data_IF_619127520415
#
_entry.id   IF_619127520415
#
_cell.length_a   1.000
_cell.length_b   1.000
_cell.length_c   1.000
_cell.angle_alpha   90.00
_cell.angle_beta   90.00
_cell.angle_gamma   90.00
#
_symmetry.space_group_name_H-M   'P 1'
#
loop_
_entity.id
_entity.type
_entity.pdbx_description
1 polymer ?
#
# COMPACT_ATOMS: atom_id res chain seq x y z
N UNK A 1 -14.38 1.03 -7.54
CA UNK A 1 -13.66 0.96 -7.09
C UNK A 1 -12.64 2.06 -7.12
N UNK A 2 -11.71 2.61 -6.27
CA UNK A 2 -10.66 3.35 -5.82
C UNK A 2 -9.96 2.90 -5.39
N UNK A 3 -8.50 2.25 -5.47
CA UNK A 3 -7.26 1.49 -5.18
C UNK A 3 -5.99 2.68 -4.83
N UNK A 4 -5.45 2.33 -3.82
CA UNK A 4 -4.34 3.63 -3.07
C UNK A 4 -3.46 2.00 -2.87
N UNK A 5 -2.44 1.84 -3.53
CA UNK A 5 -1.59 0.85 -3.89
C UNK A 5 -0.42 1.30 -2.66
N UNK A 6 0.29 0.61 -1.45
CA UNK A 6 1.32 1.27 -0.92
C UNK A 6 2.01 0.48 -0.49
N UNK A 7 3.78 0.11 -1.15
CA UNK A 7 4.74 -0.28 -0.61
C UNK A 7 5.08 -0.58 0.65
N UNK A 8 5.73 -1.18 1.63
CA UNK A 8 5.93 -1.13 3.15
C UNK A 8 7.17 -0.01 3.09
N UNK A 9 7.59 0.52 4.37
CA UNK A 9 8.45 1.40 4.57
C UNK A 9 9.74 0.75 5.34
N UNK A 10 10.55 1.57 4.91
CA UNK A 10 11.93 1.16 5.44
C UNK A 10 12.11 0.22 6.80
N UNK A 11 12.66 -0.84 6.97
CA UNK A 11 12.34 -2.27 7.86
C UNK A 11 13.69 -2.12 7.72
N UNK A 12 14.36 -2.65 9.40
CA UNK A 12 15.40 -3.23 9.44
C UNK A 12 15.76 -4.52 8.51
N UNK A 13 17.04 -4.62 8.66
CA UNK A 13 17.35 -5.91 7.81
C UNK A 13 17.25 -7.43 8.51
N UNK A 14 17.17 -8.35 7.72
CA UNK A 14 16.73 -9.82 8.44
C UNK A 14 18.54 -10.22 9.34
N UNK A 15 18.04 -11.17 9.88
CA UNK A 15 19.35 -11.55 11.19
C UNK A 15 19.08 -12.62 11.26
N UNK A 16 20.04 -13.24 12.00
CA UNK A 16 19.79 -14.57 12.60
C UNK A 16 18.58 -14.72 13.72
N UNK A 17 18.81 -13.69 14.29
CA UNK A 17 17.40 -13.58 15.38
C UNK A 17 16.47 -12.79 14.93
N UNK A 18 16.65 -12.50 13.78
CA UNK A 18 15.05 -11.71 13.14
C UNK A 18 14.88 -12.29 12.29
N UNK A 19 14.50 -12.77 11.71
CA UNK A 19 13.87 -13.51 10.42
C UNK A 19 12.66 -12.55 9.92
N UNK A 20 12.58 -12.75 8.70
CA UNK A 20 11.86 -12.16 7.07
C UNK A 20 11.19 -11.74 8.18
N UNK A 21 9.61 -12.54 8.22
CA UNK A 21 8.58 -11.72 8.36
C UNK A 21 8.45 -11.39 9.69
N UNK A 22 9.42 -11.07 10.82
CA UNK A 22 9.07 -10.09 11.78
C UNK A 22 9.86 -9.42 11.73
N UNK A 23 11.29 -8.63 10.62
CA UNK A 23 11.71 -7.55 10.66
C UNK A 23 10.83 -5.89 9.93
N UNK A 24 10.70 -5.62 11.25
CA UNK A 24 9.94 -4.43 11.67
C UNK A 24 10.65 -2.98 11.21
N UNK A 25 9.51 -2.10 10.71
CA UNK A 25 10.29 -0.44 10.53
C UNK A 25 11.60 0.07 11.41
N UNK A 26 12.18 0.74 10.63
CA UNK A 26 12.97 1.41 11.64
C UNK A 26 12.37 2.90 12.07
N UNK A 27 13.12 3.76 12.29
CA UNK A 27 12.28 4.88 13.15
C UNK A 27 12.21 5.61 11.97
N UNK A 28 13.21 5.62 10.82
CA UNK A 28 13.10 6.64 9.64
C UNK A 28 11.63 6.01 9.14
N UNK A 29 11.69 4.58 9.06
CA UNK A 29 10.40 4.24 8.03
C UNK A 29 8.99 4.42 8.89
N UNK A 30 9.12 4.20 10.32
CA UNK A 30 8.37 5.31 10.86
C UNK A 30 7.64 6.63 10.68
N UNK A 31 8.41 7.16 10.05
CA UNK A 31 8.37 8.54 9.78
C UNK A 31 7.74 8.63 8.52
N UNK A 32 8.22 7.71 7.07
CA UNK A 32 7.77 7.63 6.28
C UNK A 32 6.49 7.80 6.51
N UNK A 33 5.94 6.25 6.53
CA UNK A 33 4.83 5.67 6.99
C UNK A 33 3.55 6.92 7.51
N UNK A 34 4.13 7.51 8.47
CA UNK A 34 3.29 8.35 8.81
C UNK A 34 3.22 10.05 8.06
N UNK A 35 4.02 10.14 7.29
CA UNK A 35 4.26 11.47 6.82
C UNK A 35 3.15 11.01 5.11
N UNK A 36 3.52 10.00 4.83
CA UNK A 36 2.47 9.52 3.58
C UNK A 36 1.07 9.39 4.12
N UNK A 37 0.73 9.10 5.00
CA UNK A 37 -0.77 8.97 5.38
C UNK A 37 -0.89 10.69 5.13
N UNK A 38 -0.41 11.12 5.94
CA UNK A 38 -0.70 12.90 5.93
C UNK A 38 -1.15 13.14 4.84
N UNK A 39 0.12 13.07 4.03
CA UNK A 39 0.36 13.33 2.33
C UNK A 39 -1.26 12.95 1.74
N UNK A 40 -1.41 11.68 1.79
CA UNK A 40 -2.65 10.84 1.32
C UNK A 40 -4.01 11.66 1.73
N UNK A 41 -4.04 11.94 2.69
CA UNK A 41 -5.33 12.84 3.20
C UNK A 41 -5.88 14.14 2.55
N UNK A 42 -4.47 14.56 2.24
CA UNK A 42 -4.80 15.70 0.99
C UNK A 42 -5.09 15.50 0.00
N UNK A 43 -5.16 14.42 -0.75
CA UNK A 43 -5.21 13.87 -1.54
C UNK A 43 -6.62 13.07 -1.70
N UNK A 44 -7.95 13.18 -0.97
CA UNK A 44 -8.65 12.75 -0.89
C UNK A 44 -8.94 10.86 -0.74
N UNK A 45 -7.58 10.63 0.17
CA UNK A 45 -7.99 9.38 0.47
C UNK A 45 -8.55 9.14 1.58
N UNK A 46 -9.84 8.54 1.45
CA UNK A 46 -10.75 8.36 2.28
C UNK A 46 -10.85 7.07 2.53
N UNK A 47 -10.71 6.17 2.66
CA UNK A 47 -10.68 4.48 2.84
C UNK A 47 -12.08 4.13 3.47
N UNK A 48 -12.53 3.33 2.77
CA UNK A 48 -13.53 2.21 3.21
C UNK A 48 -13.03 0.74 4.00
N UNK A 49 -11.91 0.64 3.25
CA UNK A 49 -10.91 -0.50 3.50
C UNK A 49 -9.71 -0.40 3.64
N UNK A 50 -8.94 -0.88 4.31
CA UNK A 50 -7.55 -0.81 4.66
C UNK A 50 -7.11 -2.51 4.44
N UNK A 51 -6.83 -3.16 3.81
CA UNK A 51 -5.77 -4.18 3.89
C UNK A 51 -4.24 -4.25 3.79
N UNK A 52 -3.55 -5.68 4.25
CA UNK A 52 -1.72 -5.73 4.59
C UNK A 52 -1.50 -6.85 4.54
N UNK A 53 -0.51 -7.00 4.17
CA UNK A 53 0.23 -8.34 4.06
C UNK A 53 0.42 -8.41 5.67
N UNK A 54 0.31 -9.92 6.04
CA UNK A 54 0.63 -9.76 7.28
C UNK A 54 2.07 -10.14 7.71
N UNK A 55 3.06 -9.65 7.31
CA UNK A 55 4.61 -9.29 7.57
C UNK A 55 4.92 -7.78 8.85
N UNK A 56 5.51 -8.19 9.26
CA UNK A 56 5.23 -6.66 10.48
C UNK A 56 5.49 -5.62 9.90
N UNK A 57 6.91 -5.42 8.97
CA UNK A 57 6.96 -4.30 8.69
C UNK A 57 5.65 -3.68 7.45
N UNK A 58 4.70 -4.53 7.09
CA UNK A 58 3.59 -3.99 6.41
C UNK A 58 2.36 -3.79 7.62
N UNK A 59 1.93 -4.69 8.48
CA UNK A 59 1.54 -4.37 9.17
C UNK A 59 1.34 -3.03 10.00
N UNK A 60 2.84 -2.58 10.44
CA UNK A 60 3.35 -0.93 11.06
C UNK A 60 2.96 -0.33 10.34
N UNK A 61 3.43 -0.30 8.57
CA UNK A 61 3.31 1.09 7.62
C UNK A 61 1.62 1.41 7.48
N UNK A 62 0.76 0.26 7.44
CA UNK A 62 -0.43 0.39 7.43
C UNK A 62 -1.12 0.96 8.39
N UNK A 63 -0.77 0.45 9.72
CA UNK A 63 -1.71 1.49 11.19
C UNK A 63 -0.63 2.56 10.77
N UNK A 64 0.47 2.80 10.68
CA UNK A 64 0.93 4.20 10.70
C UNK A 64 0.74 5.23 9.44
N UNK A 65 0.01 4.51 8.07
CA UNK A 65 -0.91 5.13 7.20
C UNK A 65 -1.87 5.69 7.48
N UNK A 66 -2.43 4.88 8.46
CA UNK A 66 -4.36 4.95 8.62
C UNK A 66 -3.86 6.20 10.06
N UNK A 67 -3.10 6.51 10.53
CA UNK A 67 -2.76 7.15 11.68
C UNK A 67 -2.94 8.97 11.17
N UNK A 68 -1.95 9.04 9.83
CA UNK A 68 -1.62 9.63 9.55
C UNK A 68 -2.76 10.12 8.40
N UNK A 69 -3.50 9.46 8.03
CA UNK A 69 -4.84 9.49 7.67
C UNK A 69 -5.87 10.08 8.45
N UNK A 70 -5.63 10.03 9.56
CA UNK A 70 -6.94 9.58 10.68
C UNK A 70 -8.03 9.46 10.32
N UNK A 71 -8.29 8.09 9.78
CA UNK A 71 -9.43 7.10 9.89
C UNK A 71 -9.11 6.47 11.10
N UNK A 72 -10.60 6.00 11.29
CA UNK A 72 -11.06 5.09 12.03
C UNK A 72 -11.48 3.64 11.74
N UNK A 73 -10.95 3.72 10.12
CA UNK A 73 -11.26 2.68 9.37
C UNK A 73 -10.02 1.23 9.76
N UNK A 74 -10.59 -0.13 10.04
CA UNK A 74 -9.52 -0.86 10.90
C UNK A 74 -8.47 -1.29 9.56
N UNK A 75 -7.51 -1.97 10.26
CA UNK A 75 -6.01 -2.43 9.30
C UNK A 75 -6.74 -3.90 9.80
N UNK A 76 -7.13 -4.60 8.16
CA UNK A 76 -6.96 -6.12 7.98
C UNK A 76 -6.37 -6.89 7.31
N UNK A 77 -5.50 -7.42 7.99
CA UNK A 77 -4.54 -8.36 7.15
C UNK A 77 -5.44 -9.72 5.67
N UNK A 78 -4.75 -9.84 4.91
CA UNK A 78 -5.00 -10.29 3.59
C UNK A 78 -3.61 -10.97 3.29
N UNK A 79 -4.08 -12.52 3.56
CA UNK A 79 -2.85 -12.89 3.42
C UNK A 79 -2.42 -13.05 1.79
N UNK A 80 -3.29 -12.83 0.82
CA UNK A 80 -3.41 -12.58 -0.73
C UNK A 80 -1.96 -11.89 -1.13
N UNK A 81 -1.47 -10.49 -0.09
CA UNK A 81 -0.58 -9.26 0.34
C UNK A 81 0.70 -9.94 0.70
N UNK A 82 0.44 -11.22 1.57
CA UNK A 82 2.20 -11.71 1.69
C UNK A 82 2.74 -12.24 0.24
N UNK A 83 4.30 -11.79 0.08
CA UNK A 83 5.10 -12.15 -0.41
C UNK A 83 4.79 -12.92 -0.75
N UNK A 84 5.14 -13.67 -2.43
CA UNK A 84 4.74 -14.76 -3.35
C UNK A 84 3.51 -15.39 -3.23
N UNK A 85 2.64 -14.37 -3.26
CA UNK A 85 1.48 -14.99 -3.39
C UNK A 85 0.81 -14.36 -5.18
N UNK A 86 -0.56 -14.63 -5.21
CA UNK A 86 -0.61 -14.52 -6.40
C UNK A 86 -1.40 -12.90 -6.45
N UNK A 87 -1.27 -12.26 -7.50
CA UNK A 87 -2.01 -11.43 -7.78
C UNK A 87 -2.96 -11.00 -8.27
N UNK A 88 -3.35 -12.00 -8.86
CA UNK A 88 -5.06 -12.84 -8.73
C UNK A 88 -6.02 -12.84 -7.94
N UNK A 89 -5.39 -13.60 -6.69
CA UNK A 89 -5.93 -13.38 -5.42
C UNK A 89 -6.48 -12.13 -4.93
N UNK A 90 -5.56 -11.24 -4.90
CA UNK A 90 -5.87 -9.74 -4.45
C UNK A 90 -6.68 -9.00 -5.12
N UNK A 91 -6.57 -9.12 -6.40
CA UNK A 91 -7.49 -8.58 -7.31
C UNK A 91 -8.79 -9.45 -7.06
N UNK A 92 -9.16 -10.54 -7.15
CA UNK A 92 -10.27 -11.22 -6.72
C UNK A 92 -11.39 -10.19 -5.98
N UNK A 93 -10.24 -10.61 -4.69
CA UNK A 93 -10.58 -9.51 -3.33
C UNK A 93 -11.33 -8.26 -3.60
N UNK A 94 -10.58 -7.67 -4.39
CA UNK A 94 -11.19 -6.07 -4.23
C UNK A 94 -12.04 -6.39 -5.28
N UNK A 95 -12.35 -7.11 -6.24
CA UNK A 95 -13.82 -6.95 -7.39
C UNK A 95 -14.49 -7.31 -6.42
N UNK A 96 -14.76 -7.99 -5.49
CA UNK A 96 -15.34 -8.36 -4.56
C UNK A 96 -16.56 -7.51 -3.63
N UNK A 97 -15.71 -6.45 -3.43
CA UNK A 97 -16.03 -5.28 -2.71
C UNK A 97 -17.02 -4.57 -3.39
N UNK A 98 -18.16 -3.45 -2.53
CA UNK A 98 -18.68 -2.48 -3.07
C UNK A 98 -18.15 -1.85 -4.46
N UNK A 99 -18.99 -1.58 -5.44
CA UNK A 99 -18.56 -0.60 -6.61
C UNK A 99 -17.61 0.75 -5.88
N UNK A 100 -18.28 1.31 -4.97
CA UNK A 100 -17.90 2.60 -3.94
C UNK A 100 -16.68 2.82 -3.36
N UNK A 101 -16.40 1.22 -3.00
CA UNK A 101 -15.15 1.21 -2.06
C UNK A 101 -13.85 1.61 -2.29
N UNK A 102 -13.64 2.37 -1.77
CA UNK A 102 -12.18 3.30 -1.47
C UNK A 102 -11.02 2.12 -0.80
N UNK A 103 -10.18 1.53 -1.60
CA UNK A 103 -9.26 0.56 -1.05
C UNK A 103 -8.31 0.61 -0.80
N UNK A 104 -7.48 0.86 0.40
CA UNK A 104 -5.44 0.90 0.66
C UNK A 104 -5.32 -0.65 0.54
N UNK A 105 -3.93 -0.89 0.17
CA UNK A 105 -3.58 -2.02 -0.27
C UNK A 105 -2.00 -2.16 0.12
N UNK A 106 -1.52 -2.71 1.16
CA UNK A 106 -0.30 -2.44 1.91
C UNK A 106 -0.12 -3.87 1.49
N UNK A 107 1.70 -3.48 0.80
CA UNK A 107 2.31 -5.32 0.37
C UNK A 107 4.10 -4.52 0.08
N UNK A 108 4.21 -5.50 -0.67
CA UNK A 108 5.32 -5.82 -0.98
C UNK A 108 5.55 -5.72 -2.59
N UNK A 109 7.03 -5.60 -3.17
CA UNK A 109 7.43 -5.74 -4.67
C UNK A 109 7.69 -7.36 -4.91
N UNK A 110 7.91 -7.85 -5.80
CA UNK A 110 7.35 -7.48 -6.95
C UNK A 110 5.70 -7.69 -7.07
N UNK A 111 5.10 -7.99 -6.10
CA UNK A 111 3.36 -8.20 -6.51
C UNK A 111 2.73 -6.54 -6.44
N UNK A 112 3.13 -5.71 -5.47
CA UNK A 112 2.37 -4.21 -6.30
C UNK A 112 2.17 -3.97 -7.52
N UNK A 113 3.37 -4.04 -7.72
CA UNK A 113 3.74 -3.21 -9.58
C UNK A 113 3.11 -4.44 -10.54
N UNK A 114 3.20 -5.65 -10.05
CA UNK A 114 2.20 -6.71 -11.03
C UNK A 114 0.72 -6.35 -10.90
N UNK A 115 0.14 -6.15 -9.94
CA UNK A 115 -1.04 -5.62 -9.84
C UNK A 115 -1.32 -4.75 -10.83
N UNK A 116 -0.76 -3.70 -10.40
CA UNK A 116 -0.88 -2.45 -11.26
C UNK A 116 -0.59 -2.69 -12.80
N UNK A 117 0.08 -3.55 -13.17
CA UNK A 117 0.19 -3.88 -14.80
C UNK A 117 -1.09 -4.20 -15.42
N UNK A 118 -1.68 -5.49 -14.27
CA UNK A 118 -2.73 -6.10 -14.75
C UNK A 118 -4.12 -5.27 -14.95
N UNK A 119 -4.14 -4.29 -13.75
CA UNK A 119 -5.08 -3.44 -13.64
C UNK A 119 -5.79 -2.12 -14.64
N UNK A 120 -4.29 -1.73 -15.22
CA UNK A 120 -3.66 -1.11 -16.04
C UNK A 120 -3.85 -1.69 -17.92
N UNK A 121 -3.50 -3.11 -17.69
CA UNK A 121 -3.63 -3.43 -19.13
C UNK A 121 -2.38 -3.03 -19.68
N UNK A 122 -1.36 -2.91 -18.65
CA UNK A 122 -0.29 -2.75 -19.68
C UNK A 122 0.52 -4.46 -18.99
N UNK A 123 1.92 -4.76 -20.27
CA UNK A 123 2.86 -5.22 -20.04
C UNK A 123 3.34 -5.77 -18.55
N UNK A 124 4.06 -4.24 -17.93
CA UNK A 124 4.81 -3.75 -16.75
C UNK A 124 4.53 -2.05 -16.06
N UNK A 125 4.79 -2.40 -15.15
CA UNK A 125 4.92 -1.08 -14.42
C UNK A 125 5.89 -1.12 -13.28
N UNK A 126 6.26 0.41 -13.15
CA UNK A 126 7.43 0.29 -12.46
C UNK A 126 7.76 -0.34 -10.76
N UNK A 127 8.68 -0.79 -10.34
CA UNK A 127 8.30 -1.43 -9.13
C UNK A 127 7.82 0.02 -8.04
N UNK A 128 7.64 -0.20 -7.45
CA UNK A 128 7.01 1.15 -6.11
C UNK A 128 8.37 1.27 -5.10
N UNK A 129 8.91 2.18 -4.92
CA UNK A 129 9.83 2.65 -3.62
C UNK A 129 9.35 2.51 -2.42
N UNK A 130 10.08 2.18 -1.33
CA UNK A 130 9.41 2.47 -0.40
C UNK A 130 8.41 2.90 0.01
N UNK A 131 7.28 3.52 1.00
CA UNK A 131 6.39 4.57 1.28
C UNK A 131 6.03 4.79 -0.02
N UNK A 132 6.25 4.51 -1.54
CA UNK A 132 5.06 4.90 -2.40
C UNK A 132 3.96 4.63 -2.47
N UNK A 133 3.29 5.41 -2.72
CA UNK A 133 1.91 4.89 -3.23
C UNK A 133 1.20 5.26 -4.66
N UNK A 134 0.37 4.82 -5.31
CA UNK A 134 0.03 4.90 -6.19
C UNK A 134 -1.92 4.62 -6.17
N UNK A 135 -2.09 5.58 -7.18
CA UNK A 135 -3.93 6.07 -7.25
C UNK A 135 -4.03 5.04 -8.38
N UNK A 136 -5.24 4.00 -8.31
CA UNK A 136 -5.84 3.47 -9.69
C UNK A 136 -7.16 3.60 -9.34
N UNK A 137 -7.87 4.31 -10.64
CA UNK A 137 -8.94 4.36 -10.34
C UNK A 137 -10.01 4.18 -11.75
N UNK A 138 -11.35 3.45 -12.26
CA UNK A 138 -11.60 2.79 -13.60
C UNK A 138 -9.98 3.17 -14.86
N UNK A 139 -9.59 1.84 -14.23
CA UNK A 139 -8.40 1.05 -14.81
C UNK A 139 -7.54 1.92 -15.38
N UNK A 140 -7.15 3.50 -15.16
CA UNK A 140 -6.50 4.26 -15.31
C UNK A 140 -5.55 4.92 -13.75
N UNK A 141 -4.03 5.24 -14.26
CA UNK A 141 -3.53 5.54 -13.31
C UNK A 141 -3.72 6.92 -13.24
N UNK A 142 -3.87 7.58 -11.72
CA UNK A 142 -4.22 8.70 -11.56
C UNK A 142 -3.20 9.73 -11.09
N UNK A 143 -1.82 8.59 -10.31
CA UNK A 143 -0.91 9.83 -9.55
C UNK A 143 -0.19 8.38 -8.90
N UNK A 144 1.40 8.95 -8.66
CA UNK A 144 2.41 8.22 -7.61
C UNK A 144 3.11 9.37 -7.31
N UNK A 145 3.23 8.76 -5.80
CA UNK A 145 4.51 9.90 -5.48
C UNK A 145 5.03 9.01 -4.12
N UNK A 146 6.23 9.10 -3.89
CA UNK A 146 6.87 8.59 -2.59
C UNK A 146 6.67 9.64 -1.26
N UNK A 147 6.74 9.37 -0.08
CA UNK A 147 6.75 9.70 0.86
C UNK A 147 7.49 11.43 1.00
N UNK A 148 8.30 11.35 0.45
CA UNK A 148 9.26 12.68 0.31
C UNK A 148 9.13 13.62 -0.62
N UNK A 149 8.31 12.59 -1.68
CA UNK A 149 8.08 13.73 -2.96
C UNK A 149 7.10 14.64 -3.31
N UNK A 150 7.56 15.66 -4.01
CA UNK A 150 5.91 16.99 -4.27
C UNK A 150 5.28 16.07 -4.59
N UNK A 151 3.76 15.94 -4.04
CA UNK A 151 2.50 15.14 -4.07
C UNK A 151 1.91 15.78 -5.26
N UNK A 152 1.53 15.20 -6.40
CA UNK A 152 0.57 15.65 -7.32
C UNK A 152 -0.36 16.81 -7.01
N UNK A 153 -0.68 17.41 -7.62
CA UNK A 153 -1.80 18.56 -7.34
C UNK A 153 -3.02 17.70 -7.92
N UNK A 154 -4.21 17.82 -7.06
CA UNK A 154 -5.42 17.49 -7.09
C UNK A 154 -6.02 17.55 -8.42
N UNK A 155 -6.77 16.69 -9.09
CA UNK A 155 -7.52 16.94 -10.31
C UNK A 155 -8.88 17.45 -10.09
#
# INVERSE_FOLDING_TARGET
VELFLIRHAQAVDETLELRDPHRHLTPVGRTQATSLGDRLRWHDCTPTHIFTSPLVRAVQTAELVAAGLQTAIPVVVAVSLAPDESDRAVIAMVQALPPDAVVVLVGHEPGLSGICAVLLGQRDFAALAKAEAVRISDGKLRWRFAWDAEAPKPE
#
